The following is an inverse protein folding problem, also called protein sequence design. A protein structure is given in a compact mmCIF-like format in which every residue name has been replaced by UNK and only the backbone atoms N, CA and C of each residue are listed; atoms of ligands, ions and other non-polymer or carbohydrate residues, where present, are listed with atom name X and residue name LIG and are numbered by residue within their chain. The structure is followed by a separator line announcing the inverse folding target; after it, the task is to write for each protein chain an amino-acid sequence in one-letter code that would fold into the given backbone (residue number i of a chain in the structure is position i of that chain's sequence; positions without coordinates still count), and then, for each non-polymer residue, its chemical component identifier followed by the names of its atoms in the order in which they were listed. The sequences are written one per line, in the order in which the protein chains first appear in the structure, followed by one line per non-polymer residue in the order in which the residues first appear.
data_IF_800483357531
#
_entry.id   IF_800483357531
#
_cell.length_a   1.000
_cell.length_b   1.000
_cell.length_c   1.000
_cell.angle_alpha   90.00
_cell.angle_beta   90.00
_cell.angle_gamma   90.00
#
_symmetry.space_group_name_H-M   'P 1'
#
loop_
_entity.id
_entity.type
_entity.pdbx_description
1 polymer ?
#
# COMPACT_ATOMS: atom_id res chain seq x y z
N UNK A 1 6.63 -20.36 5.69
CA UNK A 1 5.84 -18.84 5.38
C UNK A 1 4.54 -19.52 5.36
N UNK A 2 3.73 -19.40 5.90
CA UNK A 2 2.84 -19.28 5.77
C UNK A 2 1.60 -18.20 4.87
N UNK A 3 1.52 -18.42 3.46
CA UNK A 3 0.55 -17.62 2.57
C UNK A 3 -0.80 -17.85 2.76
N UNK A 4 -1.80 -17.06 3.46
CA UNK A 4 -3.25 -17.24 3.75
C UNK A 4 -4.18 -16.02 2.55
N UNK A 5 -4.71 -16.89 1.88
CA UNK A 5 -5.84 -16.44 0.83
C UNK A 5 -7.35 -15.77 2.04
N UNK A 6 -7.82 -15.13 1.76
CA UNK A 6 -9.14 -14.60 2.04
C UNK A 6 -10.15 -13.71 1.92
N UNK A 7 -11.17 -13.19 2.41
CA UNK A 7 -12.13 -12.29 2.39
C UNK A 7 -13.02 -11.60 3.41
N UNK A 8 -13.02 -10.39 3.09
CA UNK A 8 -13.95 -9.65 4.11
C UNK A 8 -14.82 -8.74 3.92
N UNK A 9 -15.47 -8.19 4.62
CA UNK A 9 -16.96 -6.94 4.06
C UNK A 9 -16.50 -5.85 4.82
N UNK A 10 -16.61 -4.67 3.99
CA UNK A 10 -16.44 -3.49 4.77
C UNK A 10 -18.09 -2.19 4.57
N UNK A 11 -18.56 -1.91 5.22
CA UNK A 11 -19.47 -1.35 4.94
C UNK A 11 -20.14 -0.29 3.92
N UNK A 12 -18.58 0.39 3.89
CA UNK A 12 -18.14 1.26 2.16
C UNK A 12 -18.87 0.79 1.51
N UNK A 13 -17.95 -0.63 0.87
CA UNK A 13 -18.12 -1.41 -0.34
C UNK A 13 -19.47 -2.11 -0.52
N UNK A 14 -20.29 -1.87 0.58
CA UNK A 14 -21.86 -2.98 0.78
C UNK A 14 -20.91 -4.31 0.60
N UNK A 15 -21.91 -4.91 0.79
CA UNK A 15 -22.37 -6.75 1.25
C UNK A 15 -21.08 -7.23 0.52
N UNK A 16 -20.40 -6.67 -0.46
CA UNK A 16 -19.78 -7.68 -1.65
C UNK A 16 -18.12 -7.80 -0.83
N UNK A 17 -17.70 -8.96 -0.79
CA UNK A 17 -16.53 -9.06 0.05
C UNK A 17 -15.52 -8.47 -0.71
N UNK A 18 -14.34 -8.28 -0.23
CA UNK A 18 -12.97 -7.87 -0.69
C UNK A 18 -11.95 -9.11 -0.75
N UNK A 19 -11.11 -9.66 -1.54
CA UNK A 19 -10.20 -10.66 -1.05
C UNK A 19 -9.11 -9.87 -0.79
N UNK A 20 -7.82 -10.75 -0.03
CA UNK A 20 -6.45 -10.59 0.37
C UNK A 20 -5.96 -11.74 0.59
N UNK A 21 -4.57 -11.49 0.48
CA UNK A 21 -3.34 -12.14 0.69
C UNK A 21 -2.82 -11.81 2.08
N UNK A 22 -2.39 -12.71 2.64
CA UNK A 22 -1.19 -12.36 3.74
C UNK A 22 -0.62 -13.52 4.09
N UNK A 23 0.83 -12.73 4.56
CA UNK A 23 1.92 -13.77 5.05
C UNK A 23 2.63 -12.65 6.12
N UNK A 24 2.73 -13.68 7.26
CA UNK A 24 3.48 -13.42 8.61
C UNK A 24 4.94 -14.20 8.68
N UNK A 25 5.39 -13.49 9.86
CA UNK A 25 6.56 -14.03 10.02
C UNK A 25 6.58 -15.69 10.76
N UNK A 26 7.46 -16.15 10.31
CA UNK A 26 7.71 -18.18 10.88
C UNK A 26 7.96 -18.22 12.63
N UNK A 27 8.48 -16.91 13.32
CA UNK A 27 8.52 -17.14 14.73
C UNK A 27 8.14 -15.68 14.79
N UNK A 28 7.04 -15.86 16.32
CA UNK A 28 7.36 -14.61 17.09
C UNK A 28 6.03 -13.67 16.24
N UNK A 29 5.60 -12.53 17.25
CA UNK A 29 4.98 -11.67 17.04
C UNK A 29 5.47 -11.26 15.63
N UNK A 30 4.79 -10.03 14.62
CA UNK A 30 4.94 -9.61 13.89
C UNK A 30 5.75 -8.21 14.52
N UNK A 31 6.67 -7.33 13.99
CA UNK A 31 6.78 -5.97 14.39
C UNK A 31 6.03 -4.91 14.17
N UNK A 32 5.51 -4.87 12.83
CA UNK A 32 4.49 -3.91 12.43
C UNK A 32 3.75 -4.80 10.93
N UNK A 33 2.46 -4.07 10.86
CA UNK A 33 1.78 -4.64 9.85
C UNK A 33 1.75 -3.94 8.62
N UNK A 34 2.20 -4.66 7.16
CA UNK A 34 2.21 -3.47 5.90
C UNK A 34 1.23 -4.42 5.23
N UNK A 35 0.44 -2.86 4.89
CA UNK A 35 -1.03 -2.98 3.73
C UNK A 35 -0.01 -2.60 2.57
N UNK A 36 -0.65 -3.86 1.55
CA UNK A 36 -0.44 -3.83 0.37
C UNK A 36 -1.30 -3.50 -0.46
N UNK A 37 -1.57 -1.88 -1.05
CA UNK A 37 -2.41 -1.78 -1.83
C UNK A 37 -2.05 -1.57 -3.92
N UNK A 38 -2.81 -2.25 -4.65
CA UNK A 38 -1.82 -2.49 -5.77
C UNK A 38 -2.75 -1.01 -7.10
N UNK A 39 -1.91 -0.75 -7.84
CA UNK A 39 -2.42 0.08 -9.29
C UNK A 39 -3.62 -0.21 -9.68
N UNK A 40 -3.93 0.37 -10.38
CA UNK A 40 -5.20 -0.19 -11.43
C UNK A 40 -5.56 -1.34 -12.34
N UNK A 41 -4.38 -1.96 -12.79
CA UNK A 41 -4.10 -2.83 -13.79
C UNK A 41 -3.32 -4.18 -13.50
N UNK A 42 -3.53 -4.35 -11.82
CA UNK A 42 -2.75 -4.99 -11.03
C UNK A 42 -3.66 -5.20 -10.12
N UNK A 43 -3.38 -6.67 -9.02
CA UNK A 43 -4.21 -7.33 -7.67
C UNK A 43 -2.92 -7.36 -6.79
N UNK A 44 -3.44 -8.04 -5.69
CA UNK A 44 -2.49 -8.64 -5.00
C UNK A 44 -1.83 -9.75 -5.47
N UNK A 45 -2.47 -10.42 -6.33
CA UNK A 45 -1.28 -11.41 -6.93
C UNK A 45 0.31 -10.85 -7.41
N UNK A 46 -0.01 -9.60 -8.13
CA UNK A 46 1.35 -8.84 -8.28
C UNK A 46 2.49 -9.16 -7.07
N UNK A 47 2.34 -8.81 -5.96
CA UNK A 47 2.70 -8.93 -4.69
C UNK A 47 3.46 -10.05 -4.29
N UNK A 48 2.29 -10.63 -4.53
CA UNK A 48 2.72 -12.09 -4.72
C UNK A 48 3.90 -12.88 -5.60
N UNK A 49 3.86 -12.51 -6.87
CA UNK A 49 4.35 -12.85 -7.95
C UNK A 49 5.55 -12.45 -8.00
N UNK A 50 6.16 -11.07 -7.03
CA UNK A 50 7.18 -10.74 -7.25
C UNK A 50 7.79 -10.91 -5.56
N UNK A 51 7.33 -12.11 -4.90
CA UNK A 51 7.89 -12.23 -3.57
C UNK A 51 8.25 -11.05 -2.37
N UNK A 52 7.11 -10.12 -2.45
CA UNK A 52 7.18 -9.21 -1.76
C UNK A 52 6.23 -9.50 -0.27
N UNK A 53 5.80 -10.16 -0.27
CA UNK A 53 4.92 -10.74 0.94
C UNK A 53 5.86 -11.70 1.58
N UNK A 54 6.76 -12.73 0.55
CA UNK A 54 7.64 -13.28 1.39
C UNK A 54 8.95 -12.54 1.97
N UNK A 55 9.34 -11.86 1.78
CA UNK A 55 10.49 -10.41 1.73
C UNK A 55 10.18 -9.90 3.21
N UNK A 56 9.16 -9.38 3.17
CA UNK A 56 8.28 -8.88 4.43
C UNK A 56 8.21 -9.79 5.35
N UNK A 57 7.47 -10.58 5.35
CA UNK A 57 7.37 -12.11 6.19
C UNK A 57 8.70 -12.52 6.74
N UNK A 58 9.40 -12.79 5.87
CA UNK A 58 10.83 -13.11 6.39
C UNK A 58 11.97 -12.10 6.85
N UNK A 59 11.30 -10.81 6.72
CA UNK A 59 12.11 -9.80 7.53
C UNK A 59 11.21 -9.22 8.88
N UNK A 60 10.29 -10.30 9.11
CA UNK A 60 9.58 -10.29 10.41
C UNK A 60 8.60 -9.12 10.75
N UNK A 61 7.85 -8.46 9.49
CA UNK A 61 6.49 -8.06 9.38
C UNK A 61 5.27 -9.17 8.92
N UNK A 62 4.60 -8.77 9.36
CA UNK A 62 2.99 -8.70 9.11
C UNK A 62 2.72 -8.22 7.86
N UNK A 63 2.44 -9.38 6.49
CA UNK A 63 2.52 -8.72 5.26
C UNK A 63 0.82 -8.54 5.00
N UNK A 64 0.10 -7.84 4.15
CA UNK A 64 -1.39 -7.96 3.95
C UNK A 64 -1.79 -7.12 2.69
N UNK A 65 -1.92 -7.88 1.76
CA UNK A 65 -2.29 -7.15 0.15
C UNK A 65 -3.74 -7.74 0.00
N UNK A 66 -4.35 -6.47 -0.53
CA UNK A 66 -5.90 -6.72 -0.44
C UNK A 66 -6.01 -6.56 -2.21
N UNK A 67 -7.19 -6.72 -2.74
CA UNK A 67 -7.84 -6.56 -4.26
C UNK A 67 -8.89 -5.23 -3.85
N UNK A 68 -8.38 -4.43 -4.39
CA UNK A 68 -8.78 -2.90 -4.37
C UNK A 68 -10.22 -3.63 -4.74
N UNK A 69 -11.97 -2.42 -4.43
CA UNK A 69 -13.40 -2.94 -4.81
C UNK A 69 -12.83 -2.56 -6.71
N UNK A 70 -14.20 -3.77 -7.15
CA UNK A 70 -14.00 -3.69 -8.77
C UNK A 70 -13.22 -3.95 -9.09
N UNK A 71 -11.67 -4.31 -8.77
CA UNK A 71 -10.19 -5.49 -9.26
C UNK A 71 -10.17 -6.46 -8.62
N UNK A 72 -9.24 -7.28 -9.52
CA UNK A 72 -8.76 -8.61 -9.05
C UNK A 72 -10.15 -9.83 -8.76
N UNK A 73 -9.90 -10.31 -7.40
CA UNK A 73 -10.75 -10.94 -7.26
C UNK A 73 -11.80 -10.28 -6.51
N UNK A 74 -11.82 -9.04 -5.83
CA UNK A 74 -12.65 -8.04 -5.23
C UNK A 74 -13.64 -7.24 -6.59
N UNK A 75 -13.52 -7.93 -7.51
CA UNK A 75 -14.25 -7.46 -8.95
C UNK A 75 -15.95 -7.07 -9.08
N UNK A 76 -16.54 -7.99 -7.71
CA UNK A 76 -17.93 -7.83 -7.51
C UNK A 76 -17.78 -6.31 -6.43
N UNK A 77 -17.21 -6.45 -5.27
CA UNK A 77 -17.42 -5.30 -4.60
C UNK A 77 -17.42 -3.66 -5.55
N UNK A 78 -18.40 -3.36 -5.06
CA UNK A 78 -18.56 -1.59 -5.06
C UNK A 78 -17.41 -0.82 -4.79
N UNK A 79 -16.47 -0.04 -5.46
CA UNK A 79 -15.90 0.91 -5.33
C UNK A 79 -16.71 2.18 -4.77
N UNK A 80 -15.88 2.85 -3.21
CA UNK A 80 -16.26 3.63 -2.50
C UNK A 80 -16.10 5.33 -3.16
N UNK A 81 -15.66 5.31 -4.56
CA UNK A 81 -15.79 6.85 -4.85
C UNK A 81 -15.32 5.96 -6.59
N UNK A 82 -15.43 7.30 -7.63
CA UNK A 82 -15.41 7.00 -9.03
C UNK A 82 -13.45 6.90 -9.26
N UNK A 83 -12.99 6.32 -10.02
CA UNK A 83 -11.42 6.20 -10.31
C UNK A 83 -10.85 7.53 -10.34
N UNK A 84 -10.27 8.12 -9.63
CA UNK A 84 -9.93 9.85 -10.36
C UNK A 84 -10.72 10.96 -8.98
N UNK A 85 -11.15 10.37 -8.49
CA UNK A 85 -11.92 10.62 -7.01
C UNK A 85 -10.83 10.52 -5.96
N UNK A 86 -11.24 11.14 -4.71
CA UNK A 86 -11.19 10.63 -3.88
C UNK A 86 -11.99 9.59 -2.92
N UNK A 87 -11.61 8.68 -2.74
CA UNK A 87 -12.40 7.74 -1.27
C UNK A 87 -12.62 8.18 -0.27
N UNK A 88 -13.36 8.30 0.26
CA UNK A 88 -13.78 7.79 1.91
C UNK A 88 -12.55 7.55 2.47
N UNK A 89 -12.12 8.72 3.55
CA UNK A 89 -11.22 8.05 4.15
C UNK A 89 -11.21 6.82 5.30
N UNK A 90 -12.56 6.35 5.89
CA UNK A 90 -12.90 5.66 6.64
C UNK A 90 -12.48 4.41 5.97
N UNK A 91 -12.63 4.08 4.61
CA UNK A 91 -12.87 3.01 3.84
C UNK A 91 -10.83 2.35 4.57
N UNK A 92 -10.39 2.96 4.42
CA UNK A 92 -8.71 2.10 4.90
C UNK A 92 -9.55 1.73 6.70
N UNK A 93 -9.71 2.84 7.43
CA UNK A 93 -10.36 2.53 8.63
C UNK A 93 -10.81 1.19 8.73
N UNK A 94 -12.08 0.85 8.09
CA UNK A 94 -12.96 -0.37 8.13
C UNK A 94 -12.03 -1.64 7.44
N UNK A 95 -11.15 -0.82 6.92
CA UNK A 95 -10.25 -2.32 6.08
C UNK A 95 -9.22 -2.90 7.12
N UNK A 96 -8.42 -1.97 8.02
CA UNK A 96 -7.69 -2.32 9.20
C UNK A 96 -8.17 -2.60 10.35
N UNK A 97 -9.39 -2.55 10.47
CA UNK A 97 -10.27 -3.21 11.71
C UNK A 97 -10.72 -4.21 11.42
N UNK A 98 -11.06 -4.65 10.01
CA UNK A 98 -11.82 -6.21 9.38
C UNK A 98 -10.72 -6.84 9.62
N UNK A 99 -9.62 -6.75 8.94
CA UNK A 99 -8.29 -7.47 9.00
C UNK A 99 -7.05 -7.21 10.11
N UNK A 100 -7.74 -6.53 11.38
CA UNK A 100 -7.52 -6.77 12.90
C UNK A 100 -5.83 -5.88 12.36
N UNK A 101 -5.41 -5.33 11.92
CA UNK A 101 -3.93 -4.83 11.67
C UNK A 101 -2.91 -3.77 12.89
N UNK A 102 -4.56 -2.98 13.51
CA UNK A 102 -3.23 -2.18 14.24
C UNK A 102 -2.98 -1.13 13.50
N UNK A 103 -1.77 0.19 13.54
CA UNK A 103 -1.62 0.43 12.83
C UNK A 103 -0.40 0.05 11.89
N UNK A 104 -0.42 0.63 10.90
CA UNK A 104 -0.34 -0.29 9.72
C UNK A 104 0.96 0.82 9.04
N UNK A 105 1.73 0.34 8.11
CA UNK A 105 2.95 0.98 7.09
C UNK A 105 1.95 0.62 6.00
N UNK A 106 1.69 1.34 4.75
CA UNK A 106 1.09 1.46 3.47
C UNK A 106 1.81 1.69 2.55
N UNK A 107 1.94 0.64 2.10
CA UNK A 107 2.49 0.91 0.36
C UNK A 107 1.17 1.32 -0.96
N UNK A 108 1.42 2.39 -1.51
CA UNK A 108 0.20 2.76 -2.16
C UNK A 108 1.12 3.51 -3.51
N UNK A 109 1.09 2.51 -4.06
CA UNK A 109 1.26 2.97 -5.76
C UNK A 109 0.10 2.95 -6.91
N UNK A 110 0.25 4.29 -7.78
CA UNK A 110 -0.71 4.99 -8.72
C UNK A 110 -2.22 4.67 -7.75
N UNK A 111 -3.03 4.13 -8.93
CA UNK A 111 -4.47 4.35 -8.54
C UNK A 111 -4.77 4.39 -6.78
N UNK A 112 -4.03 3.69 -6.27
CA UNK A 112 -4.07 3.02 -4.88
C UNK A 112 -4.06 5.01 -3.66
N UNK A 113 -2.78 6.07 -4.41
CA UNK A 113 -3.13 6.70 -4.30
C UNK A 113 -4.40 7.84 -3.89
N UNK A 114 -5.43 7.29 -4.14
CA UNK A 114 -7.20 8.00 -4.01
C UNK A 114 -7.34 7.15 -2.88
N UNK A 115 -7.10 6.27 -2.19
CA UNK A 115 -7.38 5.61 -0.57
C UNK A 115 -6.79 6.42 0.12
N UNK A 116 -5.37 6.11 -0.42
CA UNK A 116 -4.43 6.34 1.18
C UNK A 116 -4.15 7.88 1.33
N UNK A 117 -3.96 9.15 0.48
CA UNK A 117 -4.13 10.05 0.37
C UNK A 117 -5.19 11.02 1.46
N UNK A 118 -6.57 10.27 1.23
CA UNK A 118 -7.46 10.80 2.28
C UNK A 118 -7.59 10.31 3.72
N UNK A 119 -6.99 8.89 3.61
CA UNK A 119 -6.62 8.38 5.17
C UNK A 119 -5.20 9.15 5.45
N UNK A 120 -4.35 9.54 5.16
CA UNK A 120 -2.87 10.43 6.18
C UNK A 120 -3.45 11.89 5.99
N UNK A 121 -4.88 12.50 5.27
CA UNK A 121 -4.85 13.93 5.18
C UNK A 121 -5.74 14.44 6.53
N UNK A 122 -6.46 13.31 6.95
CA UNK A 122 -7.49 13.74 8.14
C UNK A 122 -7.11 14.39 9.26
N UNK A 123 -8.26 15.46 9.05
CA UNK A 123 -8.46 16.99 10.40
C UNK A 123 -6.91 17.54 10.44
N UNK A 124 -6.14 18.20 9.94
CA UNK A 124 -5.34 19.52 9.79
C UNK A 124 -6.36 20.71 10.64
N UNK A 125 -7.22 21.14 10.33
CA UNK A 125 -7.60 22.01 10.70
C UNK A 125 -7.76 21.88 12.74
N UNK A 126 -7.69 20.70 13.17
CA UNK A 126 -7.88 21.01 14.86
C UNK A 126 -6.04 20.70 14.84
N UNK A 127 -5.05 20.59 14.59
CA UNK A 127 -3.78 20.34 14.94
C UNK A 127 -3.11 21.62 15.13
N UNK A 128 -2.85 21.90 16.40
CA UNK A 128 -1.80 22.24 17.46
C UNK A 128 0.00 22.79 16.91
N UNK A 129 0.13 21.27 16.80
CA UNK A 129 1.53 21.01 16.17
C UNK A 129 1.35 19.53 15.52
N UNK A 130 2.44 19.24 14.53
CA UNK A 130 2.05 18.37 13.47
C UNK A 130 3.85 17.70 13.47
N UNK A 131 3.77 16.07 13.61
CA UNK A 131 4.37 15.05 13.51
C UNK A 131 4.29 14.67 12.39
N UNK A 132 5.26 14.57 10.94
CA UNK A 132 5.24 13.76 10.23
C UNK A 132 4.97 12.20 9.91
N UNK A 133 4.49 11.32 9.58
CA UNK A 133 4.05 10.24 8.91
C UNK A 133 5.46 9.84 8.07
N UNK A 134 6.60 9.42 8.74
CA UNK A 134 7.47 8.75 7.18
C UNK A 134 7.31 8.56 6.09
N UNK A 135 7.18 8.98 4.83
CA UNK A 135 7.71 8.32 3.77
C UNK A 135 8.25 7.88 2.83
N UNK A 136 8.18 6.93 1.85
CA UNK A 136 9.46 6.39 1.39
C UNK A 136 8.53 6.90 -0.02
N UNK A 137 9.07 7.49 -1.02
CA UNK A 137 8.84 7.93 -2.42
C UNK A 137 9.29 7.14 -3.68
N UNK A 138 9.09 5.68 -3.77
CA UNK A 138 9.72 4.92 -5.01
C UNK A 138 9.21 5.34 -6.33
N UNK A 139 10.18 5.59 -7.45
CA UNK A 139 9.47 5.73 -8.74
C UNK A 139 11.00 5.15 -9.86
N UNK A 140 10.27 4.83 -10.71
CA UNK A 140 11.07 4.25 -11.96
C UNK A 140 11.61 5.90 -13.12
N UNK A 141 12.90 6.14 -13.31
CA UNK A 141 13.37 6.63 -14.27
C UNK A 141 12.76 7.05 -15.82
N UNK A 142 12.22 6.18 -15.71
CA UNK A 142 11.36 5.71 -17.27
C UNK A 142 10.08 5.42 -17.46
N UNK A 143 9.59 6.28 -15.96
CA UNK A 143 8.25 6.66 -16.20
C UNK A 143 8.03 7.50 -16.31
N UNK A 144 7.74 8.22 -17.67
CA UNK A 144 7.09 8.90 -18.56
C UNK A 144 5.52 9.42 -18.44
N UNK A 145 4.51 9.00 -17.74
CA UNK A 145 3.85 8.98 -16.94
C UNK A 145 3.30 9.90 -15.86
N UNK A 146 3.89 9.58 -14.58
CA UNK A 146 3.26 10.00 -13.57
C UNK A 146 4.70 10.07 -12.35
N UNK A 147 5.39 9.99 -12.67
CA UNK A 147 7.00 9.79 -12.04
C UNK A 147 7.06 11.27 -11.31
N UNK A 148 7.55 11.81 -12.78
CA UNK A 148 8.60 13.44 -12.20
C UNK A 148 6.87 13.56 -11.69
N UNK A 149 5.98 14.10 -11.77
CA UNK A 149 4.46 14.62 -11.45
C UNK A 149 4.25 14.12 -9.71
N UNK A 150 4.34 12.82 -9.73
CA UNK A 150 3.92 12.47 -8.89
C UNK A 150 5.39 12.85 -7.47
N UNK A 151 6.64 12.70 -8.43
CA UNK A 151 7.68 13.06 -7.30
C UNK A 151 7.31 14.93 -6.74
N UNK A 152 6.88 15.42 -8.04
CA UNK A 152 7.04 17.14 -7.25
C UNK A 152 5.67 17.63 -6.34
N UNK A 153 4.60 16.82 -6.66
CA UNK A 153 3.70 16.88 -5.41
C UNK A 153 4.10 16.24 -4.27
N UNK A 154 4.78 14.97 -3.85
CA UNK A 154 4.97 14.17 -3.32
C UNK A 154 5.82 14.29 -2.29
N UNK A 155 7.25 15.39 -2.92
CA UNK A 155 8.37 15.95 -2.29
C UNK A 155 8.33 16.65 -1.63
N UNK A 156 7.04 16.98 -1.28
CA UNK A 156 6.58 18.25 0.32
C UNK A 156 6.66 17.69 1.34
N UNK A 157 6.08 16.03 1.25
CA UNK A 157 6.11 15.70 2.33
C UNK A 157 7.03 16.07 3.13
N UNK A 158 6.43 16.26 4.71
CA UNK A 158 7.78 16.71 5.61
C UNK A 158 8.37 14.94 6.12
N UNK A 159 9.45 14.95 6.18
CA UNK A 159 9.93 13.32 6.66
C UNK A 159 9.99 11.88 5.66
N UNK A 160 10.23 12.56 4.31
CA UNK A 160 10.21 11.99 3.08
C UNK A 160 11.35 11.40 2.80
N UNK A 161 11.79 10.24 2.14
CA UNK A 161 12.81 9.57 1.34
C UNK A 161 12.39 9.68 0.32
N UNK A 162 13.29 9.54 -0.88
CA UNK A 162 13.37 8.91 -2.05
C UNK A 162 14.26 8.18 -2.78
N UNK A 163 13.35 7.41 -3.88
CA UNK A 163 13.86 5.88 -3.92
C UNK A 163 13.93 6.28 -5.47
N UNK A 164 15.21 6.40 -6.39
CA UNK A 164 14.84 6.34 -7.83
C UNK A 164 15.38 5.39 -8.39
N UNK A 165 14.39 4.24 -9.16
CA UNK A 165 15.08 2.83 -9.99
C UNK A 165 14.89 3.43 -11.30
N UNK A 166 16.68 3.03 -11.40
CA UNK A 166 17.42 3.47 -12.35
C UNK A 166 16.70 2.36 -13.72
N UNK A 167 16.61 2.63 -15.09
CA UNK A 167 15.88 2.09 -16.05
C UNK A 167 14.81 1.22 -16.04
N UNK A 168 13.61 1.60 -14.45
CA UNK A 168 12.37 1.21 -14.52
C UNK A 168 11.55 1.72 -15.00
N UNK A 169 10.37 1.47 -15.05
CA UNK A 169 9.19 2.00 -15.72
C UNK A 169 8.52 2.85 -14.40
N UNK A 170 6.40 3.04 -15.07
CA UNK A 170 5.90 3.20 -14.20
C UNK A 170 5.80 1.89 -12.63
N UNK A 171 5.32 0.96 -13.49
CA UNK A 171 5.51 -0.41 -12.06
C UNK A 171 7.05 -0.91 -11.82
N UNK A 172 7.55 0.09 -11.57
CA UNK A 172 8.91 0.32 -11.09
C UNK A 172 9.32 -1.19 -10.28
N UNK A 173 8.51 -1.28 -9.34
CA UNK A 173 8.53 -2.51 -8.34
C UNK A 173 8.69 -3.72 -8.71
N UNK A 174 7.37 -4.13 -10.38
CA UNK A 174 8.10 -4.99 -10.73
C UNK A 174 8.94 -5.45 -12.05
N UNK A 175 10.09 -4.11 -12.58
CA UNK A 175 10.92 -4.24 -13.32
C UNK A 175 12.23 -4.78 -12.41
N UNK A 176 12.17 -4.43 -11.63
CA UNK A 176 13.57 -4.92 -10.32
C UNK A 176 12.81 -4.69 -8.93
N UNK A 177 12.40 -6.04 -8.56
CA UNK A 177 11.61 -6.60 -7.43
C UNK A 177 12.74 -6.61 -6.16
N UNK A 178 14.23 -6.95 -6.52
CA UNK A 178 15.04 -6.47 -5.76
C UNK A 178 15.64 -5.54 -5.29
N UNK A 179 15.90 -4.32 -6.23
CA UNK A 179 15.95 -3.00 -5.71
C UNK A 179 15.18 -2.57 -4.68
N UNK A 180 13.77 -2.84 -5.04
CA UNK A 180 12.49 -2.10 -4.44
C UNK A 180 12.28 -3.22 -3.11
N UNK A 181 12.87 -3.77 -2.99
CA UNK A 181 12.58 -5.13 -1.79
C UNK A 181 13.70 -4.87 -1.00
N UNK A 182 14.54 -4.24 -1.24
CA UNK A 182 15.77 -3.89 -0.79
C UNK A 182 15.55 -2.23 -0.35
N UNK A 183 14.96 -1.67 -1.04
CA UNK A 183 14.52 0.19 -0.76
C UNK A 183 13.57 0.18 0.18
N UNK A 184 12.30 -0.73 0.14
CA UNK A 184 11.09 -1.02 1.68
C UNK A 184 11.70 -1.68 2.60
N UNK A 185 12.35 -2.69 2.60
CA UNK A 185 12.96 -3.20 4.07
C UNK A 185 14.59 -2.31 5.25
N UNK A 186 14.50 -1.43 4.18
CA UNK A 186 15.77 -0.45 4.46
C UNK A 186 15.11 0.45 5.43
N UNK A 187 14.15 1.12 4.63
CA UNK A 187 12.74 2.22 5.07
C UNK A 187 12.09 1.66 6.03
N UNK A 188 11.52 0.42 6.47
CA UNK A 188 11.04 -0.10 7.19
C UNK A 188 12.29 -0.51 8.96
N UNK A 189 13.20 -0.60 8.73
CA UNK A 189 14.32 -1.12 9.79
C UNK A 189 14.70 0.40 10.43
N UNK A 190 14.01 1.85 10.15
CA UNK A 190 14.55 2.72 10.31
C UNK A 190 12.54 3.02 11.24
N UNK A 191 11.74 2.89 11.05
CA UNK A 191 10.59 2.96 11.52
C UNK A 191 10.61 2.21 13.25
#
# INVERSE_FOLDING_TARGET
MFEWEGSFVTEICGDQPLFYREAGPVNGAARLTVLLLHGIRFSSENWLKIGTLEALAAAGYRAVAIDLPGLGRSQAATAPAPVGQLAPSAFLCEVCEALNTGPVVIISPSLSGMYSLPFLLQHPERVRAYIPTPALIVYGDQDTQLGEASLSNLRHLANNKVVVMKGAGHPCYLDDPETWHKAVLDFLKEL
#
